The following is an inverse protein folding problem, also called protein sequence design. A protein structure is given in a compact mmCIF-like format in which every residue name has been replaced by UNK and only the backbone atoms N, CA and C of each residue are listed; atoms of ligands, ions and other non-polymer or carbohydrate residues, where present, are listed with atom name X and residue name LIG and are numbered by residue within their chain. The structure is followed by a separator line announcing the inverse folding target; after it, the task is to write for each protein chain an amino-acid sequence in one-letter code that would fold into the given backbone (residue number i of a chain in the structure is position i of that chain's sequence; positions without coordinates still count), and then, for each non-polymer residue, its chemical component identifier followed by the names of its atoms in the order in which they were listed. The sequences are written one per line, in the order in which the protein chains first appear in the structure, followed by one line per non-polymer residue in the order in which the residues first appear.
data_IF_436320172875
#
_entry.id   IF_436320172875
#
_cell.length_a   1.000
_cell.length_b   1.000
_cell.length_c   1.000
_cell.angle_alpha   90.00
_cell.angle_beta   90.00
_cell.angle_gamma   90.00
#
_symmetry.space_group_name_H-M   'P 1'
#
loop_
_entity.id
_entity.type
_entity.pdbx_description
1 polymer ?
#
# COMPACT_ATOMS: atom_id res chain seq x y z
N UNK A 1 5.47 1.29 10.58
CA UNK A 1 6.25 1.70 8.98
C UNK A 1 4.91 2.99 8.11
N UNK A 2 4.93 4.08 7.78
CA UNK A 2 4.27 4.57 6.73
C UNK A 2 4.22 3.92 5.33
N UNK A 3 2.90 3.36 5.19
CA UNK A 3 2.17 3.02 3.86
C UNK A 3 3.38 3.47 2.81
N UNK A 4 3.29 2.55 1.40
CA UNK A 4 4.41 2.91 0.69
C UNK A 4 3.04 2.95 -0.69
N UNK A 5 3.02 3.50 -1.46
CA UNK A 5 2.23 3.90 -2.92
C UNK A 5 2.68 3.61 -3.27
N UNK A 6 3.51 3.05 -4.88
CA UNK A 6 3.76 3.57 -5.57
C UNK A 6 2.90 3.34 -7.28
N UNK A 7 3.20 4.68 -8.12
CA UNK A 7 2.14 5.11 -9.04
C UNK A 7 2.91 5.33 -10.48
N UNK A 8 2.65 4.51 -11.36
CA UNK A 8 3.00 4.65 -12.99
C UNK A 8 2.83 6.05 -13.48
N UNK A 9 3.44 7.13 -14.12
CA UNK A 9 2.70 8.18 -14.31
C UNK A 9 2.45 8.12 -15.61
N UNK A 10 2.38 7.51 -16.34
CA UNK A 10 1.08 7.21 -17.57
C UNK A 10 -0.07 6.34 -17.23
N UNK A 11 0.06 5.78 -15.75
CA UNK A 11 -1.11 5.21 -15.75
C UNK A 11 -2.66 5.79 -15.10
N UNK A 12 -2.03 6.69 -13.99
CA UNK A 12 -2.61 7.89 -13.97
C UNK A 12 -2.97 8.80 -13.86
N UNK A 13 -4.13 9.95 -13.96
CA UNK A 13 -4.57 11.14 -14.24
C UNK A 13 -4.39 11.77 -12.87
N UNK A 14 -4.33 13.35 -13.51
CA UNK A 14 -4.41 14.31 -12.42
C UNK A 14 -4.85 14.52 -11.45
N UNK A 15 -6.40 13.74 -11.70
CA UNK A 15 -7.49 13.56 -10.74
C UNK A 15 -6.54 12.53 -9.36
N UNK A 16 -6.64 11.67 -10.01
CA UNK A 16 -6.10 10.17 -9.16
C UNK A 16 -4.71 11.10 -8.36
N UNK A 17 -3.68 11.38 -9.04
CA UNK A 17 -2.27 12.91 -8.45
C UNK A 17 -2.83 13.54 -7.26
N UNK A 18 -3.97 14.40 -7.08
CA UNK A 18 -4.21 15.00 -6.00
C UNK A 18 -5.21 14.42 -5.08
N UNK A 19 -5.86 13.50 -5.28
CA UNK A 19 -5.84 12.05 -4.42
C UNK A 19 -5.17 11.21 -3.92
N UNK A 20 -3.80 11.04 -4.03
CA UNK A 20 -2.56 10.27 -3.76
C UNK A 20 -1.93 11.72 -2.80
N UNK A 21 -2.08 12.93 -2.63
CA UNK A 21 -1.07 13.92 -2.33
C UNK A 21 -2.12 14.67 -1.25
N UNK A 22 -3.56 14.02 -1.46
CA UNK A 22 -4.20 14.09 0.31
C UNK A 22 -4.24 13.10 1.06
N UNK A 23 -4.25 11.96 0.55
CA UNK A 23 -3.66 10.98 1.38
C UNK A 23 -2.53 11.03 1.94
N UNK A 24 -1.58 10.99 1.13
CA UNK A 24 -0.34 11.89 1.26
C UNK A 24 -0.38 12.65 2.78
N UNK A 25 -1.18 13.76 2.78
CA UNK A 25 -1.21 15.05 3.62
C UNK A 25 -2.15 14.32 5.32
N UNK A 26 -2.99 13.71 4.72
CA UNK A 26 -4.30 13.41 5.83
C UNK A 26 -4.09 12.31 6.39
N UNK A 27 -2.78 11.40 5.51
CA UNK A 27 -3.02 9.81 6.18
C UNK A 27 -1.32 9.54 6.62
N UNK A 28 -0.18 10.50 6.15
CA UNK A 28 1.33 10.15 6.36
C UNK A 28 1.75 8.99 5.03
N UNK A 29 0.97 8.74 4.27
CA UNK A 29 1.71 7.57 3.33
C UNK A 29 2.68 8.59 2.69
N UNK A 30 3.86 7.32 2.46
CA UNK A 30 4.63 7.81 1.43
C UNK A 30 4.04 7.47 -0.49
N UNK A 31 3.93 8.82 -0.89
CA UNK A 31 3.76 8.55 -2.65
C UNK A 31 4.88 8.47 -3.54
N UNK A 32 4.85 7.72 -4.23
CA UNK A 32 6.50 7.70 -5.38
C UNK A 32 5.90 7.80 -6.95
N UNK A 33 5.77 8.64 -7.43
CA UNK A 33 5.53 8.40 -8.48
C UNK A 33 6.78 8.60 -9.79
N UNK A 34 6.35 7.16 -10.25
CA UNK A 34 8.09 6.65 -11.37
C UNK A 34 7.25 6.72 -12.86
N UNK A 35 8.40 7.02 -13.73
CA UNK A 35 7.91 6.89 -15.14
C UNK A 35 7.51 5.89 -15.37
N UNK A 36 8.36 4.60 -15.01
CA UNK A 36 7.74 3.57 -15.29
C UNK A 36 8.16 1.95 -14.47
N UNK A 37 6.93 1.34 -14.07
CA UNK A 37 7.03 0.61 -12.99
C UNK A 37 7.47 -0.93 -13.82
N UNK A 38 7.50 -1.27 -15.06
CA UNK A 38 8.00 -2.07 -15.60
C UNK A 38 6.73 -3.06 -15.63
N UNK A 39 5.48 -2.57 -14.94
CA UNK A 39 4.03 -3.39 -15.36
C UNK A 39 3.29 -2.78 -16.24
N UNK A 40 3.73 -2.86 -18.14
CA UNK A 40 3.19 -2.00 -19.11
C UNK A 40 2.07 -2.56 -19.41
N UNK A 41 1.87 -4.08 -18.94
CA UNK A 41 1.19 -4.93 -19.30
C UNK A 41 0.02 -4.85 -18.87
N UNK A 42 -0.37 -4.73 -17.39
CA UNK A 42 -1.40 -3.95 -16.43
C UNK A 42 -1.67 -2.78 -16.72
N UNK A 43 -0.74 -1.59 -17.20
CA UNK A 43 -1.14 -0.28 -17.50
C UNK A 43 -1.88 -0.16 -18.68
N UNK A 44 -2.18 -1.37 -19.51
CA UNK A 44 -2.42 -1.38 -20.92
C UNK A 44 -3.90 -2.12 -20.79
N UNK A 45 -4.12 -3.01 -19.71
CA UNK A 45 -5.36 -3.68 -19.18
C UNK A 45 -5.90 -2.77 -18.28
N UNK A 46 -5.30 -1.60 -17.70
CA UNK A 46 -6.30 -0.73 -17.01
C UNK A 46 -5.77 -0.27 -15.60
N UNK A 47 -6.37 0.34 -14.87
CA UNK A 47 -5.44 1.20 -13.45
C UNK A 47 -5.29 0.54 -13.32
N UNK A 48 -4.07 0.39 -12.29
CA UNK A 48 -3.20 -0.17 -11.24
C UNK A 48 -2.15 0.27 -10.26
N UNK A 49 -1.75 -0.04 -9.32
CA UNK A 49 -1.16 0.94 -8.20
C UNK A 49 -0.33 -0.42 -7.96
N UNK A 50 1.17 0.43 -7.11
CA UNK A 50 1.67 -0.85 -5.84
C UNK A 50 1.41 0.03 -4.76
N UNK A 51 0.99 -1.25 -3.78
CA UNK A 51 0.81 -0.83 -2.48
C UNK A 51 2.04 -1.66 -1.41
N UNK A 52 3.26 -1.14 -1.13
CA UNK A 52 4.19 -1.72 -0.35
C UNK A 52 4.66 -2.92 -0.89
N UNK A 53 4.63 -2.72 -2.31
CA UNK A 53 5.64 -3.53 -2.88
C UNK A 53 4.44 -4.45 -4.24
N UNK A 54 3.03 -4.92 -3.73
CA UNK A 54 1.80 -6.05 -4.35
C UNK A 54 1.10 -4.79 -5.16
N UNK A 55 1.65 -5.11 -6.37
CA UNK A 55 0.26 -5.02 -7.68
C UNK A 55 -1.49 -5.08 -7.67
N UNK A 56 -2.24 -3.80 -7.06
CA UNK A 56 -3.17 -3.76 -7.01
C UNK A 56 -4.03 -3.16 -8.07
N UNK A 57 -4.64 -3.58 -8.83
CA UNK A 57 -5.51 -3.47 -9.65
C UNK A 57 -7.17 -4.01 -9.54
N UNK A 58 -7.79 -2.47 -10.22
CA UNK A 58 -9.26 -2.04 -10.06
C UNK A 58 -9.74 -1.79 -11.31
N UNK A 59 -11.04 -1.59 -10.56
CA UNK A 59 -12.36 -0.65 -12.35
C UNK A 59 -11.75 0.86 -12.35
N UNK A 60 -10.96 1.33 -11.12
CA UNK A 60 -10.68 2.50 -11.29
C UNK A 60 -9.47 2.98 -10.49
N UNK A 61 -8.83 3.99 -10.32
CA UNK A 61 -7.81 4.50 -9.33
C UNK A 61 -8.81 4.56 -8.13
N UNK A 62 -10.31 5.97 -8.15
CA UNK A 62 -10.80 6.27 -6.90
C UNK A 62 -11.28 5.02 -6.68
N UNK A 63 -11.21 3.37 -7.07
CA UNK A 63 -12.26 2.60 -6.58
C UNK A 63 -11.00 2.03 -5.52
N UNK A 64 -9.53 1.67 -6.00
CA UNK A 64 -8.66 0.83 -5.57
C UNK A 64 -8.48 2.23 -4.17
N UNK A 65 -7.81 3.30 -4.59
CA UNK A 65 -7.82 4.30 -3.55
C UNK A 65 -8.88 3.89 -2.05
N UNK A 66 -10.10 3.95 -2.20
CA UNK A 66 -11.10 4.13 -1.45
C UNK A 66 -11.03 2.46 -0.53
N UNK A 67 -11.04 1.37 -1.45
CA UNK A 67 -9.98 -0.10 -0.94
C UNK A 67 -8.64 -0.01 0.07
N UNK A 68 -7.73 1.09 -0.68
CA UNK A 68 -6.64 1.14 0.58
C UNK A 68 -6.88 2.20 2.09
N UNK A 69 -8.04 3.01 1.66
CA UNK A 69 -8.51 4.10 2.80
C UNK A 69 -9.06 2.92 3.71
N UNK A 70 -9.99 1.74 3.06
CA UNK A 70 -10.64 0.75 3.90
C UNK A 70 -10.03 0.20 5.10
N UNK A 71 -9.11 -0.80 4.31
CA UNK A 71 -8.44 -1.47 4.59
C UNK A 71 -6.89 -1.08 5.88
N UNK A 72 -7.00 0.18 5.88
CA UNK A 72 -5.93 0.78 6.96
C UNK A 72 -6.53 0.92 8.09
N UNK A 73 -7.93 1.10 8.08
CA UNK A 73 -8.82 0.50 9.29
C UNK A 73 -8.92 -0.49 10.20
N UNK A 74 -8.46 -1.15 9.04
CA UNK A 74 -8.90 -2.59 10.00
C UNK A 74 -7.16 -3.26 10.58
N UNK A 75 -5.74 -3.02 9.76
CA UNK A 75 -4.58 -3.31 9.86
C UNK A 75 -3.73 -2.94 11.25
N UNK A 76 -4.77 -1.88 11.98
CA UNK A 76 -4.26 -1.37 13.61
C UNK A 76 -4.76 -2.50 14.60
N UNK A 77 -5.57 -3.35 14.11
CA UNK A 77 -6.15 -4.71 14.93
C UNK A 77 -5.09 -6.03 15.00
N UNK A 78 -4.32 -6.10 13.73
CA UNK A 78 -3.51 -7.60 13.92
C UNK A 78 -2.31 -7.41 13.86
N UNK A 79 -1.63 -6.24 14.05
CA UNK A 79 -0.11 -6.31 14.46
C UNK A 79 -0.17 -5.53 15.68
N UNK A 80 -0.98 -6.37 16.39
CA UNK A 80 -1.15 -5.55 18.19
C UNK A 80 -1.21 -7.70 18.65
N UNK A 81 -1.58 -8.52 17.45
CA UNK A 81 -1.06 -9.83 17.61
C UNK A 81 0.35 -10.74 17.76
N UNK A 82 1.01 -9.65 16.89
CA UNK A 82 2.27 -10.35 16.87
C UNK A 82 3.85 -10.47 17.36
N UNK A 83 3.08 -9.51 18.72
CA UNK A 83 4.01 -8.98 20.52
C UNK A 83 3.79 -9.79 20.94
N UNK A 84 3.65 -11.11 20.88
CA UNK A 84 3.38 -11.74 22.45
C UNK A 84 4.28 -13.10 22.14
N UNK A 85 5.16 -12.86 22.15
CA UNK A 85 6.30 -14.40 22.67
C UNK A 85 8.16 -13.54 22.75
N UNK A 86 8.09 -13.14 23.41
CA UNK A 86 9.36 -13.35 24.17
C UNK A 86 9.21 -13.72 25.39
N UNK A 87 10.18 -14.90 25.50
CA UNK A 87 10.76 -14.84 26.61
C UNK A 87 10.14 -16.08 27.86
N UNK A 88 11.02 -17.01 27.48
CA UNK A 88 11.59 -17.69 28.67
C UNK A 88 12.24 -19.48 28.40
N UNK A 89 13.45 -19.19 28.29
CA UNK A 89 14.26 -20.05 29.56
C UNK A 89 14.36 -21.16 30.08
N UNK A 90 14.75 -22.46 29.60
CA UNK A 90 15.73 -22.94 30.05
C UNK A 90 16.82 -24.31 29.85
N UNK A 91 17.72 -24.20 29.45
CA UNK A 91 18.66 -25.48 29.56
C UNK A 91 18.69 -25.62 31.09
N UNK A 92 18.51 -26.91 31.91
CA UNK A 92 19.53 -28.09 31.65
C UNK A 92 18.87 -29.39 31.78
N UNK A 93 19.42 -30.41 31.46
CA UNK A 93 19.56 -31.91 31.77
C UNK A 93 19.83 -32.93 31.37
N UNK A 94 20.38 -33.76 31.93
CA UNK A 94 21.28 -34.90 31.69
C UNK A 94 22.58 -34.73 31.20
#
# INVERSE_FOLDING_TARGET
MPQLIECCAYNIDEQTRQQLQQLRSKYGVTVIEECCQGHCCECFEGPYLLVDGALLCGASHDVMLKEIFSHRSTRKEEEGKRRGREGQTTEPGA
#
